data_IF_200083460446
#
_entry.id   IF_200083460446
#
_cell.length_a   1.000
_cell.length_b   1.000
_cell.length_c   1.000
_cell.angle_alpha   90.00
_cell.angle_beta   90.00
_cell.angle_gamma   90.00
#
_symmetry.space_group_name_H-M   'P 1'
#
loop_
_entity.id
_entity.type
_entity.pdbx_description
1 polymer ?
#
# COMPACT_ATOMS: atom_id res chain seq x y z
N UNK A 1 31.09 -32.13 -46.57
CA UNK A 1 30.73 -30.54 -46.47
C UNK A 1 29.85 -31.35 -45.15
N UNK A 2 29.75 -30.59 -44.00
CA UNK A 2 29.13 -30.93 -43.09
C UNK A 2 28.32 -29.69 -42.66
N UNK A 3 26.96 -30.14 -42.31
CA UNK A 3 26.25 -29.25 -41.88
C UNK A 3 26.10 -29.68 -39.98
N UNK A 4 26.41 -28.54 -39.54
CA UNK A 4 26.56 -28.35 -38.00
C UNK A 4 25.11 -27.60 -37.68
N UNK A 5 24.40 -28.68 -36.80
CA UNK A 5 23.14 -28.50 -36.01
C UNK A 5 23.14 -27.59 -35.02
N UNK A 6 23.21 -25.94 -34.91
CA UNK A 6 22.77 -25.11 -33.56
C UNK A 6 21.87 -25.86 -32.45
N UNK A 7 22.54 -26.18 -32.17
CA UNK A 7 21.85 -26.21 -30.69
C UNK A 7 21.15 -24.56 -30.01
N UNK A 8 19.84 -24.59 -30.41
CA UNK A 8 19.39 -23.87 -29.65
C UNK A 8 18.82 -24.21 -28.20
N UNK A 9 19.87 -23.42 -27.22
CA UNK A 9 19.20 -23.51 -25.37
C UNK A 9 18.31 -22.85 -25.70
N UNK A 10 16.77 -23.54 -26.14
CA UNK A 10 15.53 -22.77 -24.99
C UNK A 10 15.87 -22.65 -23.62
N UNK A 11 16.11 -21.64 -23.33
CA UNK A 11 15.79 -21.06 -22.08
C UNK A 11 14.45 -21.07 -21.96
N UNK A 12 13.89 -22.15 -20.67
CA UNK A 12 12.39 -22.13 -20.16
C UNK A 12 12.40 -20.91 -18.97
N UNK A 13 12.35 -19.50 -19.57
CA UNK A 13 11.89 -18.75 -18.37
C UNK A 13 10.59 -19.59 -17.50
N UNK A 14 10.35 -20.40 -16.76
CA UNK A 14 9.11 -20.39 -15.90
C UNK A 14 8.83 -19.38 -14.84
N UNK A 15 8.06 -18.29 -15.56
CA UNK A 15 7.71 -17.93 -14.78
C UNK A 15 6.56 -18.13 -13.40
N UNK A 16 7.42 -18.51 -12.33
CA UNK A 16 6.68 -18.96 -11.02
C UNK A 16 5.83 -17.49 -11.11
N UNK A 17 4.65 -18.67 -10.67
CA UNK A 17 3.42 -17.50 -10.48
C UNK A 17 4.27 -16.75 -9.04
N UNK A 18 3.40 -15.73 -8.60
CA UNK A 18 3.32 -14.63 -7.99
C UNK A 18 3.45 -15.48 -6.40
N UNK A 19 4.55 -15.21 -5.67
CA UNK A 19 3.71 -15.61 -4.30
C UNK A 19 2.35 -15.36 -3.08
N UNK A 20 1.36 -16.04 -2.82
CA UNK A 20 0.35 -15.60 -2.42
C UNK A 20 0.49 -15.42 -0.52
N UNK A 21 -0.57 -15.06 0.12
CA UNK A 21 -0.34 -15.25 1.59
C UNK A 21 -1.80 -14.88 1.80
N UNK A 22 -2.01 -15.50 2.77
CA UNK A 22 -4.10 -15.87 3.74
C UNK A 22 -4.09 -14.23 4.97
N UNK A 23 -4.72 -13.55 4.47
CA UNK A 23 -4.55 -12.56 5.66
C UNK A 23 -5.87 -11.58 5.90
N UNK A 24 -6.34 -11.36 6.74
CA UNK A 24 -7.65 -11.08 7.39
C UNK A 24 -8.57 -11.45 6.36
N UNK A 25 -8.86 -12.97 6.00
CA UNK A 25 -9.93 -13.43 5.12
C UNK A 25 -9.45 -13.62 3.58
N UNK A 26 -8.85 -12.72 3.53
CA UNK A 26 -8.24 -12.78 1.87
C UNK A 26 -7.15 -13.54 1.50
N UNK A 27 -7.07 -13.21 0.13
CA UNK A 27 -5.68 -13.79 -0.67
C UNK A 27 -5.38 -12.94 -1.10
N UNK A 28 -4.06 -12.66 -0.86
CA UNK A 28 -3.14 -11.59 -1.38
C UNK A 28 -1.92 -12.05 -1.97
N UNK A 29 -1.79 -11.12 -3.46
CA UNK A 29 -0.39 -11.96 -4.38
C UNK A 29 0.70 -10.46 -3.36
N UNK A 30 1.58 -11.11 -3.32
CA UNK A 30 3.30 -10.71 -3.00
C UNK A 30 3.52 -9.87 -4.09
N UNK A 31 3.98 -8.84 -4.28
CA UNK A 31 5.20 -8.24 -5.20
C UNK A 31 6.32 -8.64 -5.33
N UNK A 32 6.71 -8.34 -6.74
CA UNK A 32 8.31 -9.33 -6.97
C UNK A 32 8.43 -8.55 -8.12
N UNK A 33 10.09 -8.06 -8.40
CA UNK A 33 10.64 -6.98 -9.39
C UNK A 33 11.26 -6.29 -9.11
N UNK A 34 12.35 -5.99 -9.82
CA UNK A 34 13.45 -4.76 -9.76
C UNK A 34 13.53 -3.82 -10.42
N UNK A 35 13.14 -2.41 -10.03
CA UNK A 35 12.88 -1.04 -10.49
C UNK A 35 11.90 -1.04 -10.94
N UNK A 36 10.69 -1.55 -9.95
CA UNK A 36 9.36 -1.04 -10.46
C UNK A 36 8.68 -0.27 -9.85
N UNK A 37 7.82 0.50 -10.07
CA UNK A 37 7.03 1.34 -9.55
C UNK A 37 6.21 1.38 -7.98
N UNK A 38 5.81 1.58 -7.39
CA UNK A 38 5.84 2.79 -7.01
C UNK A 38 7.68 3.18 -6.99
N UNK A 39 8.03 4.36 -7.77
CA UNK A 39 9.65 4.42 -7.65
C UNK A 39 10.39 3.78 -8.39
N UNK A 40 11.61 3.40 -8.84
CA UNK A 40 12.13 2.86 -8.80
C UNK A 40 12.81 1.35 -7.60
N UNK A 41 11.64 1.24 -7.17
CA UNK A 41 12.11 0.38 -6.32
C UNK A 41 12.28 -1.41 -6.44
N UNK A 42 12.86 -1.79 -5.57
CA UNK A 42 12.81 -3.03 -5.51
C UNK A 42 11.98 -4.30 -5.10
N UNK A 43 11.28 -5.05 -5.09
CA UNK A 43 9.63 -5.71 -4.02
C UNK A 43 10.84 -6.99 -4.39
N UNK A 44 11.07 -7.81 -3.14
CA UNK A 44 11.85 -9.10 -2.62
C UNK A 44 10.60 -10.15 -2.70
N UNK A 45 9.51 -9.71 -2.64
CA UNK A 45 8.40 -10.97 -2.99
C UNK A 45 8.66 -12.28 -1.95
N UNK A 46 9.52 -12.63 -0.98
CA UNK A 46 9.94 -13.47 0.30
C UNK A 46 9.25 -13.10 1.85
N UNK A 47 9.16 -14.42 2.58
CA UNK A 47 8.80 -13.93 3.89
C UNK A 47 9.63 -13.37 4.52
N UNK A 48 10.88 -12.75 3.77
CA UNK A 48 11.42 -12.42 4.74
C UNK A 48 11.33 -10.70 4.84
N UNK A 49 10.25 -10.69 3.84
CA UNK A 49 9.84 -8.89 3.77
C UNK A 49 8.21 -8.59 3.61
N UNK A 50 7.35 -9.93 3.59
CA UNK A 50 5.95 -9.87 3.95
C UNK A 50 5.74 -11.46 5.00
N UNK A 51 4.86 -11.34 6.05
CA UNK A 51 4.78 -12.55 6.35
C UNK A 51 3.65 -11.98 7.04
N UNK A 52 2.53 -12.96 7.27
CA UNK A 52 1.40 -13.18 8.66
C UNK A 52 1.80 -13.81 9.78
N UNK A 53 2.00 -13.45 11.10
CA UNK A 53 2.35 -13.85 12.28
C UNK A 53 1.32 -15.04 13.22
N UNK A 54 1.95 -15.72 13.72
CA UNK A 54 0.70 -16.58 14.48
C UNK A 54 -0.72 -16.05 15.37
N UNK A 55 -0.70 -14.30 15.31
CA UNK A 55 -1.29 -13.66 15.44
C UNK A 55 -2.79 -13.15 14.26
N UNK A 56 -2.03 -13.38 13.14
CA UNK A 56 -2.84 -13.14 12.24
C UNK A 56 -2.42 -11.78 11.44
N UNK A 57 -1.45 -11.36 12.23
CA UNK A 57 -1.16 -9.83 11.55
C UNK A 57 -0.16 -10.09 10.57
N UNK A 58 -0.30 -8.62 9.48
CA UNK A 58 0.48 -8.62 8.52
C UNK A 58 1.64 -8.02 8.61
N UNK A 59 2.94 -8.41 8.26
CA UNK A 59 4.35 -7.44 8.51
C UNK A 59 4.67 -7.36 7.18
N UNK A 60 5.01 -5.82 6.52
CA UNK A 60 5.70 -5.34 5.57
C UNK A 60 7.15 -5.15 6.35
N UNK A 61 8.13 -5.11 5.79
CA UNK A 61 9.24 -4.76 6.07
C UNK A 61 9.93 -4.22 4.58
N UNK A 62 10.97 -2.97 4.63
CA UNK A 62 11.78 -2.42 4.12
C UNK A 62 13.32 -3.03 4.53
N UNK A 63 13.76 -3.86 3.89
CA UNK A 63 15.03 -4.96 4.11
C UNK A 63 15.64 -4.63 3.38
N UNK A 64 17.53 -5.08 3.36
CA UNK A 64 18.39 -4.45 2.89
C UNK A 64 19.15 -5.99 2.73
N UNK A 65 19.40 -6.86 1.63
CA UNK A 65 19.79 -7.72 1.05
C UNK A 65 20.79 -7.73 -0.05
N UNK A 66 21.83 -8.04 0.03
CA UNK A 66 23.20 -8.43 -1.26
C UNK A 66 23.46 -6.98 -1.56
N UNK A 67 23.60 -5.95 -0.96
CA UNK A 67 23.71 -4.26 -1.55
C UNK A 67 22.90 -3.79 -2.10
N UNK A 68 21.52 -4.03 -1.98
CA UNK A 68 19.80 -3.91 -2.84
C UNK A 68 19.07 -3.33 -1.20
N UNK A 69 18.22 -2.66 -1.68
CA UNK A 69 17.04 -2.32 -0.69
C UNK A 69 15.57 -3.07 -1.23
N UNK A 70 14.83 -3.37 -0.42
CA UNK A 70 13.77 -3.99 -0.79
C UNK A 70 12.69 -3.51 -0.37
N UNK A 71 11.30 -3.10 -1.28
CA UNK A 71 10.42 -2.77 -0.19
C UNK A 71 9.59 -3.90 -0.48
N UNK A 72 8.31 -3.64 0.01
CA UNK A 72 6.79 -4.68 0.61
C UNK A 72 5.73 -3.93 -0.28
N UNK A 73 4.76 -4.81 -0.56
CA UNK A 73 3.66 -4.83 -1.21
C UNK A 73 2.68 -5.82 -1.30
N UNK A 74 1.39 -5.92 -0.78
CA UNK A 74 0.59 -7.20 -1.26
C UNK A 74 -0.67 -6.47 -1.77
N UNK A 75 -1.17 -7.22 -2.78
CA UNK A 75 -2.43 -6.83 -3.88
C UNK A 75 -3.66 -7.96 -3.24
N UNK A 76 -4.46 -7.64 -3.32
CA UNK A 76 -5.62 -8.23 -2.87
C UNK A 76 -6.23 -8.86 -4.61
N UNK A 77 -6.57 -10.33 -4.72
CA UNK A 77 -6.77 -11.03 -5.51
C UNK A 77 -8.32 -10.34 -6.27
N UNK A 78 -9.39 -10.06 -5.19
CA UNK A 78 -10.54 -9.82 -5.26
C UNK A 78 -10.53 -8.61 -5.89
N UNK A 79 -11.81 -7.86 -6.86
CA UNK A 79 -11.92 -6.49 -6.72
C UNK A 79 -13.39 -6.74 -5.61
N UNK A 80 -13.64 -5.17 -4.82
CA UNK A 80 -14.32 -5.30 -3.67
C UNK A 80 -15.66 -4.34 -3.82
N UNK A 81 -14.84 -3.49 -5.25
CA UNK A 81 -16.06 -2.12 -5.51
C UNK A 81 -16.17 -0.98 -4.08
N UNK A 82 -17.51 -0.64 -3.98
CA UNK A 82 -18.58 0.31 -3.51
C UNK A 82 -18.53 0.23 -2.05
N UNK A 83 -17.54 0.81 -0.99
CA UNK A 83 -18.24 0.27 0.28
C UNK A 83 -16.60 1.10 1.36
N UNK A 84 -17.19 0.16 2.45
CA UNK A 84 -15.95 1.04 3.59
C UNK A 84 -14.72 -0.08 3.84
N UNK A 85 -13.75 0.45 2.96
CA UNK A 85 -12.25 0.15 3.31
C UNK A 85 -11.24 0.50 4.79
N UNK A 86 -11.16 -0.62 5.39
CA UNK A 86 -10.34 0.02 7.14
C UNK A 86 -9.18 -0.84 7.08
N UNK A 87 -8.15 -0.39 7.70
CA UNK A 87 -6.76 -0.68 8.13
C UNK A 87 -6.56 -0.48 9.44
N UNK A 88 -6.59 -1.28 10.11
CA UNK A 88 -5.83 -1.38 11.57
C UNK A 88 -4.52 -1.47 11.48
N UNK A 89 -3.24 -0.32 12.10
CA UNK A 89 -2.39 0.10 11.80
C UNK A 89 -1.60 -0.26 13.16
N UNK A 90 -0.57 -0.95 14.14
CA UNK A 90 0.54 -0.61 14.38
C UNK A 90 1.89 0.01 13.96
N UNK A 91 1.77 0.80 13.70
CA UNK A 91 3.59 1.43 13.20
C UNK A 91 2.87 3.03 13.51
N UNK A 92 4.25 3.37 14.32
CA UNK A 92 4.28 5.09 14.38
C UNK A 92 4.84 6.02 12.85
N UNK A 93 3.40 5.90 12.25
CA UNK A 93 3.41 6.43 10.96
C UNK A 93 4.57 7.79 11.04
N UNK A 94 4.10 8.26 12.83
CA UNK A 94 4.14 10.21 12.21
C UNK A 94 6.13 9.99 12.92
N UNK A 95 6.62 9.15 13.22
CA UNK A 95 8.07 8.73 13.50
C UNK A 95 8.48 8.03 11.94
N UNK A 96 8.10 8.12 10.82
CA UNK A 96 8.16 6.94 9.87
C UNK A 96 10.09 7.57 9.29
N UNK A 97 10.61 6.47 8.84
CA UNK A 97 12.14 7.21 8.23
C UNK A 97 11.55 8.25 7.08
N UNK A 98 11.93 9.19 6.76
CA UNK A 98 12.09 9.89 5.71
C UNK A 98 12.14 9.62 4.57
N UNK A 99 12.58 8.99 3.92
CA UNK A 99 12.16 8.11 2.38
C UNK A 99 11.78 6.60 2.41
N UNK A 100 10.74 6.91 3.85
CA UNK A 100 9.78 5.18 3.76
C UNK A 100 8.24 6.11 3.16
N UNK A 101 7.38 5.46 2.91
CA UNK A 101 6.31 5.33 2.37
C UNK A 101 5.30 4.51 2.50
N UNK A 102 4.31 4.59 3.21
CA UNK A 102 3.04 3.92 3.42
C UNK A 102 2.05 4.05 2.63
N UNK A 103 1.22 3.32 1.85
CA UNK A 103 0.33 3.52 0.82
C UNK A 103 -0.75 2.67 1.37
N UNK A 104 -2.23 2.73 1.22
CA UNK A 104 -3.67 1.88 1.65
C UNK A 104 -4.44 2.42 0.73
N UNK A 105 -4.46 1.14 -0.05
CA UNK A 105 -4.85 1.91 -1.25
C UNK A 105 -6.02 0.92 -2.34
N UNK A 106 -6.52 1.55 -3.37
CA UNK A 106 -7.29 0.87 -4.11
C UNK A 106 -6.30 1.05 -5.86
N UNK A 107 -5.91 0.42 -6.60
CA UNK A 107 -5.43 0.42 -7.94
C UNK A 107 -6.18 -0.58 -9.02
N UNK A 108 -6.53 -0.36 -9.92
CA UNK A 108 -7.01 -0.87 -11.18
C UNK A 108 -5.79 -0.82 -12.04
N UNK A 109 -5.05 -2.09 -12.12
CA UNK A 109 -3.49 -2.28 -13.06
C UNK A 109 -4.37 -3.05 -14.43
N UNK A 110 -5.25 -3.60 -14.41
CA UNK A 110 -6.01 -4.67 -15.80
C UNK A 110 -6.73 -4.06 -16.36
N UNK A 111 -7.67 -3.20 -16.04
CA UNK A 111 -8.82 -2.99 -16.97
C UNK A 111 -8.32 -1.84 -17.97
N UNK A 112 -8.80 -2.23 -19.09
CA UNK A 112 -8.50 -1.02 -20.47
C UNK A 112 -8.36 -0.11 -20.58
N UNK A 113 -9.23 1.06 -19.66
CA UNK A 113 -9.95 1.91 -19.73
C UNK A 113 -9.43 2.43 -18.24
N UNK A 114 -8.15 1.71 -17.50
CA UNK A 114 -7.86 2.22 -16.67
C UNK A 114 -6.80 3.74 -16.32
N UNK A 115 -6.66 3.82 -17.56
CA UNK A 115 -5.63 4.67 -17.40
C UNK A 115 -6.44 6.42 -17.51
N UNK A 116 -7.88 6.25 -18.53
CA UNK A 116 -8.69 7.16 -18.28
C UNK A 116 -9.46 7.25 -17.32
N UNK A 117 -9.22 6.18 -16.45
CA UNK A 117 -10.16 6.48 -15.06
C UNK A 117 -9.57 6.86 -14.07
N UNK A 118 -7.64 7.17 -14.27
CA UNK A 118 -6.75 7.33 -13.44
C UNK A 118 -6.63 6.49 -12.52
N UNK A 119 -6.59 5.20 -13.32
CA UNK A 119 -6.35 3.72 -12.41
C UNK A 119 -7.35 3.50 -11.34
N UNK A 120 -8.25 4.45 -10.95
CA UNK A 120 -9.50 4.20 -10.21
C UNK A 120 -8.56 3.95 -8.76
N UNK A 121 -7.82 4.73 -8.55
CA UNK A 121 -6.60 5.16 -7.29
C UNK A 121 -7.74 5.91 -6.27
N UNK A 122 -7.53 5.40 -4.89
CA UNK A 122 -7.88 5.80 -3.43
C UNK A 122 -7.25 6.00 -2.61
N UNK A 123 -6.35 6.73 -2.40
CA UNK A 123 -5.14 6.38 -1.70
C UNK A 123 -5.37 7.46 -0.03
N UNK A 124 -4.63 6.53 1.21
CA UNK A 124 -4.06 6.89 2.42
C UNK A 124 -2.45 6.43 2.32
N UNK A 125 -1.69 7.72 2.52
CA UNK A 125 -0.93 7.21 2.80
C UNK A 125 0.33 8.25 3.79
N UNK A 126 1.07 7.75 3.91
CA UNK A 126 1.81 8.39 5.48
C UNK A 126 3.37 8.53 5.04
N UNK A 127 3.92 9.33 4.61
CA UNK A 127 4.90 9.87 4.33
C UNK A 127 5.75 11.49 4.56
N UNK A 128 7.26 11.28 4.77
CA UNK A 128 7.93 12.46 4.91
C UNK A 128 8.47 13.11 3.64
N UNK A 129 8.35 12.31 1.96
CA UNK A 129 8.67 12.21 0.93
C UNK A 129 10.03 12.70 1.36
N UNK A 130 10.89 12.48 1.50
CA UNK A 130 12.71 12.59 1.64
C UNK A 130 12.82 13.89 2.36
N UNK A 131 11.78 14.72 3.33
CA UNK A 131 12.15 15.81 3.80
C UNK A 131 12.51 15.48 5.68
N UNK A 132 13.37 15.29 6.15
CA UNK A 132 13.28 14.88 7.25
C UNK A 132 12.63 15.84 8.39
N UNK A 133 12.18 17.33 8.06
CA UNK A 133 11.21 18.36 8.84
C UNK A 133 9.60 18.67 8.40
N UNK A 134 9.46 17.45 7.47
CA UNK A 134 7.88 17.64 7.02
C UNK A 134 6.99 16.67 8.14
N UNK A 135 6.28 17.90 8.37
CA UNK A 135 5.16 17.72 9.84
C UNK A 135 3.82 17.05 9.20
N UNK A 136 3.71 17.66 7.21
CA UNK A 136 2.45 16.54 7.00
C UNK A 136 3.05 15.70 6.24
N UNK A 137 2.81 14.45 7.31
CA UNK A 137 3.03 13.05 7.16
C UNK A 137 2.30 12.25 6.58
N UNK A 138 0.93 12.61 6.80
CA UNK A 138 -0.69 12.20 5.77
C UNK A 138 -0.72 12.54 5.43
N UNK A 139 -1.79 11.93 3.98
CA UNK A 139 -2.51 12.34 3.09
C UNK A 139 -3.53 11.58 2.60
N UNK A 140 -4.70 12.11 2.25
CA UNK A 140 -5.55 11.13 1.64
C UNK A 140 -5.68 11.94 0.04
N UNK A 141 -5.96 10.89 -0.83
CA UNK A 141 -5.45 11.29 -2.02
C UNK A 141 -7.11 10.32 -3.09
N UNK A 142 -7.36 11.26 -4.05
CA UNK A 142 -8.21 10.76 -4.84
C UNK A 142 -7.71 11.14 -6.14
N UNK A 143 -7.18 10.31 -7.65
CA UNK A 143 -6.70 10.58 -8.33
C UNK A 143 -7.39 11.18 -9.46
N UNK A 144 -7.04 12.28 -10.29
CA UNK A 144 -5.84 12.45 -10.43
C UNK A 144 -5.75 14.06 -9.50
N UNK A 145 -4.64 13.73 -8.32
CA UNK A 145 -4.21 15.22 -7.49
C UNK A 145 -5.28 15.77 -6.82
N UNK A 146 -6.75 15.29 -6.46
CA UNK A 146 -7.48 15.53 -5.66
C UNK A 146 -6.78 15.02 -4.40
N UNK A 147 -5.68 16.11 -3.57
CA UNK A 147 -5.26 15.55 -2.07
C UNK A 147 -5.46 16.80 -0.97
N UNK A 148 -5.64 15.83 0.53
CA UNK A 148 -6.09 16.79 1.76
C UNK A 148 -4.27 16.13 2.38
N UNK A 149 -3.82 16.85 2.76
CA UNK A 149 -2.33 16.71 3.84
C UNK A 149 -2.94 17.16 5.65
N UNK A 150 -2.03 16.38 6.22
CA UNK A 150 -2.20 16.21 8.00
C UNK A 150 -0.79 16.04 8.15
N UNK A 151 -1.25 17.11 9.54
CA UNK A 151 -0.02 16.66 10.38
C UNK A 151 -0.60 15.78 11.19
N UNK A 152 0.68 14.48 11.81
CA UNK A 152 0.35 13.35 12.70
C UNK A 152 0.87 13.56 13.84
N UNK A 153 0.52 13.83 14.89
CA UNK A 153 0.63 13.00 16.50
C UNK A 153 0.19 12.62 16.86
N UNK A 154 1.33 11.10 16.93
CA UNK A 154 0.54 9.90 17.66
C UNK A 154 1.02 9.93 19.12
N UNK A 155 -0.24 9.65 20.19
CA UNK A 155 -0.01 9.19 21.53
C UNK A 155 0.03 7.64 22.03
N UNK A 156 0.47 7.14 20.41
CA UNK A 156 0.49 5.30 20.45
C UNK A 156 0.88 4.84 19.24
N UNK A 157 0.77 3.56 19.42
CA UNK A 157 1.25 3.10 18.15
C UNK A 157 0.25 2.56 16.93
N UNK A 158 -1.45 2.72 17.94
CA UNK A 158 -2.49 1.89 17.14
C UNK A 158 -3.18 2.80 16.35
N UNK A 159 -3.64 2.68 15.41
CA UNK A 159 -4.52 3.40 14.17
C UNK A 159 -5.09 2.84 13.56
N UNK A 160 -6.40 3.28 13.50
CA UNK A 160 -7.33 3.18 12.28
C UNK A 160 -7.68 4.09 11.00
N UNK A 161 -7.31 3.71 10.00
CA UNK A 161 -7.24 4.96 8.33
C UNK A 161 -8.66 3.81 7.52
N UNK A 162 -9.15 4.97 7.22
CA UNK A 162 -10.49 4.14 6.16
C UNK A 162 -10.46 5.25 5.67
N UNK A 163 -11.52 4.37 3.90
CA UNK A 163 -12.40 5.33 3.36
C UNK A 163 -13.48 4.80 3.08
N UNK A 164 -14.36 5.50 2.92
CA UNK A 164 -16.50 5.14 2.66
C UNK A 164 -16.37 4.99 0.82
N UNK A 165 -16.22 4.64 0.53
CA UNK A 165 -16.39 4.85 -1.40
C UNK A 165 -17.99 4.37 -1.64
N UNK A 166 -18.31 5.76 -2.27
CA UNK A 166 -19.98 5.61 -3.16
C UNK A 166 -20.04 6.45 -4.27
N UNK A 167 -20.75 5.72 -5.20
CA UNK A 167 -21.06 6.83 -6.50
C UNK A 167 -20.86 8.08 -6.32
N UNK A 168 -21.05 8.81 -5.00
CA UNK A 168 -21.10 10.31 -4.86
C UNK A 168 -20.14 10.82 -4.08
N UNK A 169 -19.65 10.31 -3.53
CA UNK A 169 -18.40 10.92 -2.66
C UNK A 169 -17.33 10.03 -1.88
N UNK A 170 -16.42 10.30 -1.62
CA UNK A 170 -15.59 9.63 -0.68
C UNK A 170 -14.97 10.22 0.59
N UNK A 171 -15.09 9.86 2.02
CA UNK A 171 -15.20 9.35 2.70
C UNK A 171 -13.69 9.23 3.51
N UNK A 172 -13.25 9.98 4.35
CA UNK A 172 -11.88 9.55 4.40
C UNK A 172 -11.62 9.69 6.08
N UNK A 173 -11.08 8.85 7.00
CA UNK A 173 -11.33 8.83 8.59
C UNK A 173 -10.18 8.81 8.68
N UNK A 174 -9.51 9.04 10.08
CA UNK A 174 -8.55 8.10 10.41
C UNK A 174 -8.34 8.67 12.31
N UNK A 175 -8.35 7.64 12.85
CA UNK A 175 -8.37 7.56 14.40
C UNK A 175 -7.24 7.13 15.30
N UNK A 176 -7.12 7.08 16.60
CA UNK A 176 -6.31 6.65 17.30
C UNK A 176 -6.95 5.57 17.84
N UNK A 177 -6.10 4.15 18.04
CA UNK A 177 -6.65 2.88 18.31
C UNK A 177 -7.20 2.32 17.78
N UNK A 178 -7.83 1.19 17.64
CA UNK A 178 -8.51 -0.16 16.80
C UNK A 178 -9.77 0.03 16.80
N UNK A 179 -10.68 0.94 16.26
CA UNK A 179 -12.11 0.66 16.32
C UNK A 179 -12.88 0.87 15.46
N UNK A 180 -13.98 0.40 15.39
CA UNK A 180 -14.95 0.90 13.42
C UNK A 180 -14.65 2.66 13.25
N UNK A 181 -14.99 2.98 14.62
CA UNK A 181 -15.30 4.43 14.74
C UNK A 181 -14.15 5.00 15.63
N UNK A 182 -14.35 6.43 15.37
CA UNK A 182 -13.51 6.80 16.38
C UNK A 182 -14.80 7.14 17.80
N UNK A 183 -14.24 6.69 18.78
CA UNK A 183 -14.94 7.02 20.48
C UNK A 183 -15.57 7.95 20.68
N UNK A 184 -14.55 8.89 20.14
CA UNK A 184 -15.03 10.49 20.94
C UNK A 184 -14.16 11.40 19.79
N UNK A 185 -14.57 12.47 19.97
CA UNK A 185 -13.95 13.47 18.87
C UNK A 185 -11.93 13.67 19.72
N UNK A 186 -11.40 13.24 20.26
CA UNK A 186 -10.09 13.14 21.18
C UNK A 186 -9.05 12.27 19.80
N UNK A 187 -10.23 11.46 19.87
CA UNK A 187 -9.66 10.27 19.04
C UNK A 187 -9.11 10.46 17.33
N UNK A 188 -10.23 11.39 17.08
CA UNK A 188 -9.48 11.88 15.54
C UNK A 188 -8.47 12.42 15.08
N UNK A 189 -8.00 11.78 14.45
CA UNK A 189 -6.63 12.21 13.90
C UNK A 189 -7.07 13.12 12.43
N UNK A 190 -7.89 12.66 11.76
CA UNK A 190 -8.24 13.71 10.49
C UNK A 190 -9.92 12.94 9.91
N UNK A 191 -10.22 13.53 9.36
CA UNK A 191 -10.99 13.48 8.26
C UNK A 191 -11.26 14.48 7.22
N UNK A 192 -11.94 13.77 5.88
CA UNK A 192 -11.96 14.54 4.66
C UNK A 192 -13.16 13.77 3.61
N UNK A 193 -13.47 14.94 2.91
CA UNK A 193 -15.08 14.20 2.29
C UNK A 193 -14.67 15.06 0.40
N UNK A 194 -14.30 14.25 0.11
CA UNK A 194 -14.27 14.21 -1.29
C UNK A 194 -15.49 13.91 -2.29
N UNK A 195 -16.03 15.07 -2.75
CA UNK A 195 -17.90 15.16 -3.45
C UNK A 195 -17.09 15.96 -4.83
N UNK A 196 -16.15 15.81 -5.36
CA UNK A 196 -15.82 16.45 -6.72
C UNK A 196 -15.65 14.95 -8.04
N UNK A 197 -15.52 16.05 -9.50
CA UNK A 197 -15.53 15.18 -10.22
C UNK A 197 -15.18 13.86 -10.37
N UNK A 198 -14.17 13.70 -10.12
CA UNK A 198 -12.99 12.26 -9.63
C UNK A 198 -13.55 11.14 -9.24
N UNK A 199 -14.88 10.81 -9.08
CA UNK A 199 -15.09 9.70 -7.98
C UNK A 199 -15.05 8.89 -8.83
N UNK A 200 -13.61 7.76 -8.64
CA UNK A 200 -13.70 6.31 -9.38
C UNK A 200 -14.71 5.54 -9.90
N UNK A 201 -15.36 5.08 -10.93
CA UNK A 201 -16.32 3.76 -10.81
C UNK A 201 -15.49 2.37 -10.41
N UNK A 202 -16.14 1.81 -10.05
CA UNK A 202 -16.01 0.40 -9.73
C UNK A 202 -15.75 -0.60 -10.33
N UNK A 203 -15.01 -1.81 -11.21
CA UNK A 203 -14.81 -2.67 -11.83
C UNK A 203 -13.71 -3.08 -11.96
N UNK A 204 -12.48 -3.18 -11.87
CA UNK A 204 -11.09 -4.36 -11.97
C UNK A 204 -10.19 -3.59 -10.28
N UNK A 205 -10.19 -2.27 -9.47
CA UNK A 205 -9.76 -2.36 -8.66
C UNK A 205 -9.14 -3.05 -7.55
N UNK A 206 -8.02 -3.21 -7.30
CA UNK A 206 -7.58 -4.14 -6.37
C UNK A 206 -7.04 -3.41 -5.01
N UNK A 207 -7.47 -3.82 -3.47
CA UNK A 207 -6.79 -3.52 -2.66
C UNK A 207 -5.56 -3.81 -2.62
N UNK A 208 -4.73 -2.60 -2.17
CA UNK A 208 -2.98 -2.84 -2.18
C UNK A 208 -2.64 -2.05 -0.97
N UNK A 209 -1.54 -2.51 0.20
CA UNK A 209 -0.77 -2.36 1.01
C UNK A 209 0.29 -2.12 0.77
N UNK A 210 1.38 -1.29 0.58
CA UNK A 210 2.59 -1.25 0.38
C UNK A 210 3.40 -0.46 1.33
N UNK A 211 4.92 -0.83 1.53
CA UNK A 211 5.59 0.10 2.04
C UNK A 211 7.19 -0.02 1.62
N UNK A 212 7.13 1.13 0.87
CA UNK A 212 8.13 1.62 -0.25
C UNK A 212 9.40 2.87 -0.02
N UNK A 213 10.58 2.93 -0.51
CA UNK A 213 11.12 4.39 -0.71
C UNK A 213 10.94 5.04 -1.76
N UNK A 214 10.59 6.10 -1.20
CA UNK A 214 10.54 7.47 -2.39
C UNK A 214 11.60 7.40 -3.02
N UNK A 215 11.64 7.82 -4.12
CA UNK A 215 12.91 7.55 -5.03
C UNK A 215 13.55 6.28 -5.30
N UNK A 216 13.61 5.49 -4.84
CA UNK A 216 13.72 3.98 -4.10
C UNK A 216 15.23 4.49 -3.58
N UNK A 217 15.44 6.02 -2.65
CA UNK A 217 16.16 6.22 -2.06
C UNK A 217 16.71 5.04 -0.49
N UNK A 218 17.39 4.99 -0.12
CA UNK A 218 17.60 4.12 1.07
C UNK A 218 16.85 4.62 2.34
N UNK A 219 16.40 4.08 3.30
CA UNK A 219 16.37 4.86 4.71
C UNK A 219 17.31 5.52 5.31
N UNK A 220 17.04 6.85 5.58
CA UNK A 220 18.24 7.85 5.99
C UNK A 220 19.13 7.46 6.96
N UNK A 221 18.89 6.59 7.95
CA UNK A 221 19.92 5.67 9.00
C UNK A 221 20.02 4.32 8.34
N UNK A 222 19.88 3.77 7.44
CA UNK A 222 20.44 3.07 6.67
C UNK A 222 20.34 1.77 7.26
N UNK A 223 19.01 1.46 8.32
CA UNK A 223 18.23 0.74 8.97
C UNK A 223 17.10 0.38 8.25
N UNK A 224 17.06 -1.04 8.46
CA UNK A 224 15.63 -1.96 7.89
C UNK A 224 14.51 -1.44 8.75
N UNK A 225 13.46 -1.39 8.12
CA UNK A 225 11.77 -0.61 9.13
C UNK A 225 11.02 -1.71 8.60
N UNK A 226 9.71 -1.89 9.65
CA UNK A 226 8.80 -2.40 9.47
C UNK A 226 7.95 -1.28 9.96
N UNK A 227 6.53 -2.62 9.08
CA UNK A 227 5.17 -1.72 9.23
C UNK A 227 4.27 -3.31 9.66
N UNK A 228 3.49 -3.46 10.41
CA UNK A 228 2.44 -3.81 10.74
C UNK A 228 1.09 -3.82 10.56
N UNK A 229 -0.05 -4.41 9.75
CA UNK A 229 -1.65 -4.37 9.67
C UNK A 229 -2.24 -5.38 10.63
N UNK A 230 -2.84 -4.89 11.61
CA UNK A 230 -3.33 -6.07 12.39
C UNK A 230 -4.29 -6.77 11.63
N UNK A 231 -5.37 -5.91 10.81
CA UNK A 231 -6.53 -6.28 10.04
C UNK A 231 -6.87 -5.52 8.95
N UNK A 232 -7.43 -5.72 7.83
CA UNK A 232 -8.11 -5.30 6.58
C UNK A 232 -9.62 -5.75 7.10
N UNK A 233 -10.00 -4.66 6.39
CA UNK A 233 -11.53 -4.97 6.58
C UNK A 233 -12.67 -4.31 5.49
N UNK A 234 -13.27 -5.03 4.94
CA UNK A 234 -14.61 -4.41 3.72
C UNK A 234 -15.73 -4.50 4.50
N UNK A 235 -16.47 -3.43 4.09
CA UNK A 235 -17.89 -3.51 4.35
C UNK A 235 -18.67 -2.82 3.03
N UNK A 236 -18.97 -4.06 2.65
CA UNK A 236 -20.11 -3.43 1.09
C UNK A 236 -21.04 -2.24 1.67
N UNK A 237 -21.65 -1.53 0.83
CA UNK A 237 -22.68 -0.46 1.09
C UNK A 237 -23.61 -1.43 0.33
#
# INVERSE_FOLDING_TARGET
MSLKEKNLITAFYTSQPAPTIQFSGYEWEVKQGEKVGPGPNNWLGTNESVWVDDQGKLHLRIIHRNGKWYAAEVINKETLGYGTYRFYLEARTDLLDPNAVIGLFTYDSISRDAAENDFREIDIEFSRWGQSGNANVGQYMVQPNNNYTFKKSLTGDWTTHAFEWTPEKIFFYSHHGHSETSPNANYIINQWTYEGENIPNSKNEKVSINFWLNKGEAPLYGKEIEIVISKFEFIPN
#
